data_IF_185277751597
#
_entry.id   IF_185277751597
#
_cell.length_a   1.000
_cell.length_b   1.000
_cell.length_c   1.000
_cell.angle_alpha   90.00
_cell.angle_beta   90.00
_cell.angle_gamma   90.00
#
_symmetry.space_group_name_H-M   'P 1'
#
loop_
_entity.id
_entity.type
_entity.pdbx_description
1 polymer ?
#
# COMPACT_ATOMS: atom_id res chain seq x y z
N UNK A 1 24.16 0.79 -33.86
CA UNK A 1 24.58 1.51 -32.36
C UNK A 1 25.70 0.42 -31.70
N UNK A 2 26.40 1.55 -30.90
CA UNK A 2 27.59 1.56 -30.18
C UNK A 2 26.90 1.03 -28.76
N UNK A 3 27.60 -0.13 -28.37
CA UNK A 3 26.80 -0.72 -26.52
C UNK A 3 27.09 -0.17 -25.46
N UNK A 4 28.48 0.80 -25.51
CA UNK A 4 28.47 2.25 -24.47
C UNK A 4 27.54 3.00 -24.53
N UNK A 5 26.91 3.61 -25.79
CA UNK A 5 25.84 5.12 -25.95
C UNK A 5 24.59 3.97 -25.27
N UNK A 6 23.88 2.59 -25.68
CA UNK A 6 23.05 1.77 -25.81
C UNK A 6 22.94 1.63 -23.54
N UNK A 7 24.40 1.22 -23.13
CA UNK A 7 24.47 1.57 -21.72
C UNK A 7 23.98 3.15 -20.64
N UNK A 8 24.85 4.00 -21.43
CA UNK A 8 24.67 5.42 -20.83
C UNK A 8 22.97 5.69 -20.98
N UNK A 9 22.25 5.54 -22.25
CA UNK A 9 21.00 5.67 -22.13
C UNK A 9 20.21 5.08 -21.16
N UNK A 10 20.39 3.64 -21.42
CA UNK A 10 19.73 2.83 -20.31
C UNK A 10 19.96 3.34 -18.95
N UNK A 11 20.86 3.93 -18.17
CA UNK A 11 21.09 3.97 -17.23
C UNK A 11 20.62 5.42 -16.89
N UNK A 12 20.68 6.55 -17.66
CA UNK A 12 19.85 7.89 -18.21
C UNK A 12 18.44 7.64 -17.30
N UNK A 13 17.79 6.58 -18.24
CA UNK A 13 16.15 5.72 -18.38
C UNK A 13 16.09 6.00 -17.14
N UNK A 14 17.35 5.03 -16.08
CA UNK A 14 16.74 3.94 -15.06
C UNK A 14 16.63 5.20 -14.10
N UNK A 15 17.43 6.16 -14.08
CA UNK A 15 17.89 7.49 -13.74
C UNK A 15 16.73 8.15 -12.82
N UNK A 16 16.22 8.64 -14.00
CA UNK A 16 14.71 9.23 -14.37
C UNK A 16 13.99 8.95 -14.06
N UNK A 17 13.69 7.57 -13.93
CA UNK A 17 12.64 6.78 -13.48
C UNK A 17 12.64 6.73 -11.91
N UNK A 18 13.44 6.39 -11.45
CA UNK A 18 13.57 6.66 -9.94
C UNK A 18 13.53 7.49 -9.17
N UNK A 19 13.84 8.58 -9.79
CA UNK A 19 13.63 10.28 -9.28
C UNK A 19 12.25 10.34 -9.90
N UNK A 20 11.71 10.21 -10.92
CA UNK A 20 10.34 10.10 -10.80
C UNK A 20 9.04 9.90 -9.62
N UNK A 21 10.09 8.21 -9.18
CA UNK A 21 8.96 7.71 -8.45
C UNK A 21 9.28 8.21 -7.00
N UNK A 22 10.56 8.78 -7.07
CA UNK A 22 10.68 9.67 -5.70
C UNK A 22 10.32 10.76 -5.75
N UNK A 23 9.21 11.61 -6.42
CA UNK A 23 8.61 13.08 -6.31
C UNK A 23 7.10 12.75 -6.32
N UNK A 24 6.70 10.91 -6.90
CA UNK A 24 5.03 10.99 -6.72
C UNK A 24 4.78 10.87 -5.15
N UNK A 25 3.93 11.66 -4.40
CA UNK A 25 3.64 11.72 -3.65
C UNK A 25 2.72 10.10 -3.14
N UNK A 26 2.69 9.52 -1.98
CA UNK A 26 1.45 8.57 -2.13
C UNK A 26 0.16 9.02 -1.44
N UNK A 27 -0.44 8.53 -2.76
CA UNK A 27 -2.00 8.91 -2.36
C UNK A 27 -2.60 7.50 -1.23
N UNK A 28 -3.42 8.04 0.16
CA UNK A 28 -4.66 7.05 0.45
C UNK A 28 -5.90 7.35 -0.68
N UNK A 29 -6.09 6.34 -0.89
CA UNK A 29 -7.49 6.32 -2.10
C UNK A 29 -8.73 5.94 -1.07
N UNK A 30 -8.45 5.05 0.09
CA UNK A 30 -9.55 4.64 1.33
C UNK A 30 -9.25 3.90 2.13
N UNK A 31 -9.73 3.98 3.27
CA UNK A 31 -9.40 3.00 4.66
C UNK A 31 -10.53 2.37 4.80
N UNK A 32 -10.04 1.33 4.91
CA UNK A 32 -11.73 -0.05 5.50
C UNK A 32 -11.02 -0.62 6.63
N UNK A 33 -11.54 -0.25 7.79
CA UNK A 33 -11.02 -1.15 8.87
C UNK A 33 -9.66 -0.82 9.28
N UNK A 34 -9.00 -1.77 9.07
CA UNK A 34 -7.66 -1.69 9.54
C UNK A 34 -6.40 -1.89 7.96
N UNK A 35 -7.36 -1.63 7.17
CA UNK A 35 -6.75 -1.77 5.34
C UNK A 35 -6.43 -0.17 4.76
N UNK A 36 -5.76 0.18 4.37
CA UNK A 36 -5.08 1.40 3.96
C UNK A 36 -5.23 1.19 2.11
N UNK A 37 -5.73 1.49 1.44
CA UNK A 37 -5.93 1.44 -0.24
C UNK A 37 -4.51 2.78 -0.42
N UNK A 38 -3.74 2.47 -1.39
CA UNK A 38 -2.49 3.47 -1.77
C UNK A 38 -2.58 3.07 -3.57
N UNK A 39 -2.23 4.82 -3.71
CA UNK A 39 -1.39 4.46 -5.37
C UNK A 39 0.22 5.15 -4.91
N UNK A 40 0.74 4.73 -5.73
CA UNK A 40 2.01 5.43 -5.91
C UNK A 40 2.37 4.71 -4.46
N UNK A 41 2.92 3.64 -4.14
CA UNK A 41 3.33 3.86 -2.91
C UNK A 41 5.00 2.99 -3.23
N UNK A 42 5.61 3.77 -2.39
CA UNK A 42 7.49 3.35 -2.51
C UNK A 42 7.78 1.85 -2.35
N UNK A 43 8.28 1.29 -3.57
CA UNK A 43 9.04 0.38 -4.20
C UNK A 43 9.62 -0.49 -2.84
N UNK A 44 10.78 0.44 -2.23
CA UNK A 44 11.85 0.05 -1.20
C UNK A 44 11.18 0.15 0.09
N UNK A 45 11.60 -1.13 0.23
CA UNK A 45 11.08 -1.27 1.85
C UNK A 45 11.43 0.04 3.08
N UNK A 46 12.51 0.21 2.74
CA UNK A 46 13.02 1.30 3.52
C UNK A 46 12.19 2.53 4.04
N UNK A 47 11.72 2.65 2.58
CA UNK A 47 10.73 4.08 1.94
C UNK A 47 9.18 3.39 2.62
N UNK A 48 9.15 2.30 2.18
CA UNK A 48 7.60 2.71 2.88
C UNK A 48 7.52 2.46 4.46
N UNK A 49 8.48 1.90 5.17
CA UNK A 49 8.92 2.06 6.53
C UNK A 49 8.82 3.40 6.77
N UNK A 50 9.64 4.21 6.15
CA UNK A 50 9.56 5.89 6.75
C UNK A 50 8.61 6.36 6.36
N UNK A 51 7.60 6.73 4.96
CA UNK A 51 5.99 6.96 4.59
C UNK A 51 5.59 6.62 5.74
N UNK A 52 5.08 5.32 6.54
CA UNK A 52 4.65 4.62 7.71
C UNK A 52 4.83 5.99 8.66
N UNK A 53 5.63 5.66 9.04
CA UNK A 53 6.64 6.53 10.24
C UNK A 53 6.29 8.08 10.13
N UNK A 54 6.10 8.57 9.03
CA UNK A 54 6.09 10.38 8.91
C UNK A 54 4.41 10.75 9.00
N UNK A 55 3.23 9.44 8.71
CA UNK A 55 1.99 9.53 8.05
C UNK A 55 1.52 9.19 9.42
N UNK A 56 1.90 8.14 10.05
CA UNK A 56 1.25 7.30 11.08
C UNK A 56 -0.10 8.38 12.30
N UNK A 57 0.72 9.67 12.81
CA UNK A 57 -0.64 10.47 13.53
C UNK A 57 -1.44 10.75 12.75
N UNK A 58 -1.11 12.17 11.57
CA UNK A 58 -1.67 12.11 10.59
C UNK A 58 -2.97 11.11 9.78
N UNK A 59 -2.46 9.82 9.91
CA UNK A 59 -3.65 8.47 9.26
C UNK A 59 -4.20 8.33 10.32
N UNK A 60 -3.70 8.44 11.99
CA UNK A 60 -4.54 8.09 12.82
C UNK A 60 -6.09 9.68 13.27
N UNK A 61 -5.06 10.47 13.24
CA UNK A 61 -6.16 11.82 13.61
C UNK A 61 -7.42 11.68 12.06
N UNK A 62 -6.99 11.23 11.24
CA UNK A 62 -8.03 11.49 10.42
C UNK A 62 -8.71 10.27 9.43
N UNK A 63 -8.41 9.15 9.78
CA UNK A 63 -9.08 7.47 10.20
C UNK A 63 -9.37 6.59 11.33
N UNK A 64 -8.70 7.14 12.28
CA UNK A 64 -8.78 6.57 13.43
C UNK A 64 -8.45 5.60 13.80
N UNK A 65 -6.83 5.20 12.71
CA UNK A 65 -6.35 3.73 12.95
C UNK A 65 -4.79 4.28 13.01
N UNK A 66 -3.94 3.58 13.52
CA UNK A 66 -4.71 1.33 14.20
C UNK A 66 -5.80 1.85 15.35
N UNK A 67 -6.30 1.07 15.71
CA UNK A 67 -7.23 0.39 16.41
C UNK A 67 -6.56 -0.50 17.50
N UNK A 68 -6.06 -0.09 18.79
CA UNK A 68 -5.55 -0.92 19.95
C UNK A 68 -6.57 -2.28 20.16
N UNK A 69 -6.62 -3.68 19.90
CA UNK A 69 -7.06 -4.45 21.08
C UNK A 69 -6.75 -3.79 22.43
N UNK A 70 -8.05 -4.70 23.23
CA UNK A 70 -7.87 -4.92 24.69
C UNK A 70 -6.76 -4.88 24.75
N UNK A 71 -6.37 -6.37 24.48
CA UNK A 71 -4.69 -6.84 24.68
C UNK A 71 -3.62 -6.18 24.60
N UNK A 72 -3.96 -4.81 23.61
CA UNK A 72 -2.71 -3.63 23.33
C UNK A 72 -2.45 -4.19 21.48
N UNK A 73 -2.68 -5.27 20.98
CA UNK A 73 -2.35 -5.60 19.70
C UNK A 73 -2.87 -4.33 18.41
N UNK A 74 -2.35 -3.48 17.35
CA UNK A 74 -2.57 -3.75 16.59
C UNK A 74 -2.13 -4.16 15.35
N UNK A 75 -2.81 -4.59 14.15
CA UNK A 75 -2.78 -4.52 13.04
C UNK A 75 -3.02 -3.89 11.53
N UNK A 76 -1.93 -3.02 10.24
CA UNK A 76 -2.36 -1.97 9.60
C UNK A 76 -1.86 -2.74 8.39
N UNK A 77 -2.87 -2.79 7.22
CA UNK A 77 -2.39 -3.20 5.75
C UNK A 77 -2.36 -2.29 5.04
N UNK A 78 -1.27 -2.24 4.18
CA UNK A 78 -1.08 -1.28 2.78
C UNK A 78 -1.26 -2.04 1.99
N UNK A 79 -2.57 -1.82 1.42
CA UNK A 79 -2.80 -2.55 -0.53
C UNK A 79 -2.60 -2.01 -1.55
N UNK A 80 -1.95 -2.30 -2.53
CA UNK A 80 -2.30 -1.40 -3.49
C UNK A 80 -3.79 -1.27 -4.57
N UNK A 81 -3.78 -0.38 -4.81
CA UNK A 81 -5.46 0.52 -5.19
C UNK A 81 -5.75 -0.38 -6.48
N UNK A 82 -4.18 -0.32 -7.41
CA UNK A 82 -4.48 -1.24 -8.46
C UNK A 82 -4.99 -0.25 -9.52
N UNK A 83 -5.92 -1.50 -9.99
CA UNK A 83 -7.12 -0.72 -11.68
C UNK A 83 -8.41 0.08 -10.32
N UNK A 84 -8.30 0.12 -9.25
CA UNK A 84 -9.30 0.28 -8.35
C UNK A 84 -10.65 -0.62 -8.32
N UNK A 85 -11.69 -0.29 -7.64
CA UNK A 85 -12.64 -1.42 -7.49
C UNK A 85 -12.92 -1.72 -8.15
N UNK A 86 -13.60 -3.15 -8.47
CA UNK A 86 -14.32 -4.30 -9.42
C UNK A 86 -15.54 -4.96 -8.53
N UNK A 87 -16.45 -5.39 -9.46
CA UNK A 87 -17.41 -6.47 -9.01
C UNK A 87 -16.84 -7.97 -8.85
N UNK A 88 -16.86 -8.20 -7.49
CA UNK A 88 -16.59 -10.05 -7.71
C UNK A 88 -18.12 -10.61 -8.28
N UNK A 89 -18.01 -11.38 -9.62
CA UNK A 89 -18.70 -12.30 -10.48
C UNK A 89 -18.97 -13.52 -9.76
N UNK A 90 -17.88 -14.02 -8.70
CA UNK A 90 -18.12 -15.60 -8.11
C UNK A 90 -17.57 -16.55 -9.03
N UNK A 91 -16.33 -15.92 -10.00
CA UNK A 91 -15.82 -16.82 -10.91
C UNK A 91 -14.45 -17.31 -10.11
N UNK A 92 -13.62 -18.07 -11.09
CA UNK A 92 -12.09 -18.30 -10.25
C UNK A 92 -10.88 -17.42 -10.65
N UNK A 93 -11.52 -16.65 -11.76
CA UNK A 93 -10.88 -15.39 -11.62
C UNK A 93 -10.86 -14.02 -10.59
N UNK A 94 -11.89 -14.35 -10.22
CA UNK A 94 -12.38 -13.51 -8.86
C UNK A 94 -12.24 -13.73 -7.44
N UNK A 95 -10.94 -15.07 -7.46
CA UNK A 95 -10.28 -15.83 -6.33
C UNK A 95 -9.64 -14.77 -5.50
N UNK A 96 -8.80 -14.32 -6.04
CA UNK A 96 -7.56 -13.00 -6.07
C UNK A 96 -8.26 -11.79 -5.47
N UNK A 97 -9.66 -11.81 -5.13
CA UNK A 97 -10.04 -10.43 -5.10
C UNK A 97 -10.27 -10.29 -3.12
N UNK A 98 -9.65 -8.84 -3.07
CA UNK A 98 -10.21 -9.01 -1.57
C UNK A 98 -11.35 -7.26 -1.55
N UNK A 99 -12.41 -8.03 -0.92
CA UNK A 99 -13.97 -7.57 -1.05
C UNK A 99 -13.76 -6.66 0.26
N UNK A 100 -14.57 -5.51 0.23
CA UNK A 100 -15.09 -4.95 1.15
C UNK A 100 -16.48 -4.56 1.51
N UNK A 101 -17.20 -5.63 2.87
CA UNK A 101 -18.43 -5.55 3.29
C UNK A 101 -18.80 -3.92 3.46
N UNK A 102 -18.04 -3.02 3.92
CA UNK A 102 -19.02 -1.73 4.41
C UNK A 102 -18.99 -0.85 3.35
N UNK A 103 -19.14 -1.32 2.45
CA UNK A 103 -19.52 -0.73 0.61
C UNK A 103 -20.57 -1.44 0.76
N UNK A 104 -21.91 -0.36 0.60
CA UNK A 104 -23.39 -1.36 0.11
C UNK A 104 -23.01 -1.64 -1.65
N UNK A 105 -22.10 -0.92 -2.29
CA UNK A 105 -22.20 -0.87 -3.84
C UNK A 105 -21.85 -2.40 -4.41
N UNK A 106 -22.01 -3.06 -5.74
CA UNK A 106 -21.90 -4.24 -6.22
C UNK A 106 -20.08 -4.27 -6.28
N UNK A 107 -19.50 -3.28 -6.80
CA UNK A 107 -18.10 -2.91 -6.81
C UNK A 107 -17.38 -2.63 -5.80
N UNK A 108 -17.03 -3.54 -5.28
CA UNK A 108 -16.56 -2.97 -3.94
C UNK A 108 -15.26 -4.17 -3.39
N UNK A 109 -14.73 -4.40 -4.60
CA UNK A 109 -13.77 -5.61 -4.34
C UNK A 109 -12.43 -4.94 -5.30
N UNK A 110 -11.42 -5.19 -4.98
CA UNK A 110 -10.22 -4.36 -5.00
C UNK A 110 -9.34 -6.16 -5.23
N UNK A 111 -8.00 -6.11 -6.71
CA UNK A 111 -7.44 -6.96 -6.78
C UNK A 111 -6.59 -7.43 -5.56
N UNK A 112 -6.14 -8.39 -5.24
CA UNK A 112 -5.27 -8.40 -3.99
C UNK A 112 -3.80 -8.36 -3.97
N UNK A 113 -3.25 -7.16 -3.64
CA UNK A 113 -2.24 -6.62 -3.77
C UNK A 113 -1.51 -6.68 -2.63
N UNK A 114 -0.72 -7.05 -1.69
CA UNK A 114 -0.37 -6.31 -0.58
C UNK A 114 1.02 -5.95 -0.76
N UNK A 115 1.11 -4.71 -0.18
CA UNK A 115 2.21 -3.71 -0.42
C UNK A 115 2.90 -3.72 1.56
N UNK A 116 2.44 -3.88 2.26
CA UNK A 116 3.08 -4.21 3.74
C UNK A 116 1.71 -4.43 4.49
N UNK A 117 2.52 -4.83 5.69
CA UNK A 117 2.04 -5.07 6.99
C UNK A 117 2.40 -4.43 8.27
N UNK A 118 1.95 -3.71 8.83
CA UNK A 118 2.81 -3.14 10.28
C UNK A 118 1.65 -3.63 11.51
N UNK A 119 2.63 -4.00 11.84
CA UNK A 119 1.82 -4.38 13.73
C UNK A 119 2.31 -4.10 14.91
N UNK A 120 2.17 -4.00 15.80
CA UNK A 120 2.69 -3.52 17.10
C UNK A 120 2.26 -4.81 18.07
N UNK A 121 2.90 -5.25 18.98
CA UNK A 121 2.46 -6.20 19.96
C UNK A 121 3.44 -5.45 21.16
N UNK A 122 2.79 -5.55 22.41
CA UNK A 122 3.20 -4.77 24.15
C UNK A 122 4.78 -5.34 23.93
N UNK A 123 4.76 -7.15 23.31
CA UNK A 123 6.36 -7.61 23.60
C UNK A 123 7.27 -7.67 22.94
N UNK A 124 7.23 -6.97 21.65
CA UNK A 124 7.87 -6.84 20.15
C UNK A 124 7.75 -5.64 20.13
N UNK A 125 6.78 -4.15 20.20
CA UNK A 125 6.61 -3.24 19.99
C UNK A 125 6.17 -3.23 18.25
N UNK A 126 6.82 -1.69 17.81
CA UNK A 126 6.12 -2.28 16.52
C UNK A 126 7.29 -2.70 15.21
N UNK A 127 6.64 -3.73 14.76
CA UNK A 127 7.59 -4.90 13.65
C UNK A 127 6.82 -4.58 11.93
N UNK A 128 7.29 -4.86 11.18
CA UNK A 128 7.26 -4.62 9.38
C UNK A 128 6.90 -5.76 8.84
N UNK A 129 5.99 -6.31 7.92
CA UNK A 129 6.43 -7.25 7.28
C UNK A 129 6.11 -6.90 5.74
#
# INVERSE_FOLDING_TARGET
>A
MNKRRMAKVIAAAACGYLFWQYLIPVEIVAVHRNIILVRHFPYLKSRQIAWWEANKDMIKARYGIPHKSEDGYYSVHIMDFGDGYRIDRGTDEDSDLLCFNDMPVAARCIEKNRLRWIGWSPNTGQFYW
#
